data_IF_576930704667
#
_entry.id   IF_576930704667
#
_cell.length_a   1.000
_cell.length_b   1.000
_cell.length_c   1.000
_cell.angle_alpha   90.00
_cell.angle_beta   90.00
_cell.angle_gamma   90.00
#
_symmetry.space_group_name_H-M   'P 1'
#
loop_
_entity.id
_entity.type
_entity.pdbx_description
1 polymer ?
#
# COMPACT_ATOMS: atom_id res chain seq x y z
N UNK A 1 -2.19 66.63 7.19
CA UNK A 1 -1.56 65.91 8.43
C UNK A 1 -2.41 64.77 8.44
N UNK A 2 -1.80 64.23 7.44
CA UNK A 2 -0.41 62.67 8.20
C UNK A 2 -1.39 61.86 8.82
N UNK A 3 -0.82 60.92 8.34
CA UNK A 3 -0.56 59.29 8.82
C UNK A 3 -1.41 58.93 9.82
N UNK A 4 -1.98 57.49 10.20
CA UNK A 4 -1.02 56.61 10.13
C UNK A 4 -1.54 55.48 9.69
N UNK A 5 -1.04 54.57 9.09
CA UNK A 5 -1.29 52.86 8.67
C UNK A 5 -0.34 52.31 9.93
N UNK A 6 -0.75 50.79 10.40
CA UNK A 6 -0.50 49.90 10.68
C UNK A 6 -0.96 49.06 11.76
N UNK A 7 -0.66 47.63 12.62
CA UNK A 7 -0.91 46.51 11.63
C UNK A 7 -1.37 45.69 12.61
N UNK A 8 -1.93 44.46 12.06
CA UNK A 8 -1.33 42.77 12.70
C UNK A 8 -2.80 42.10 13.16
N UNK A 9 -2.84 41.42 12.47
CA UNK A 9 -3.84 40.49 12.77
C UNK A 9 -3.68 39.28 11.59
N UNK A 10 -1.97 38.87 11.45
CA UNK A 10 -1.82 37.62 10.95
C UNK A 10 -2.25 36.64 11.95
N UNK A 11 -3.74 35.87 11.62
CA UNK A 11 -3.72 34.23 12.05
C UNK A 11 -3.65 33.77 10.84
N UNK A 12 -2.56 33.09 11.15
CA UNK A 12 -2.42 31.74 9.75
C UNK A 12 -3.79 30.79 9.75
N UNK A 13 -4.92 31.50 8.51
CA UNK A 13 -5.92 31.31 7.59
C UNK A 13 -5.37 29.45 7.05
N UNK A 14 -6.22 28.61 7.66
CA UNK A 14 -6.13 27.53 7.33
C UNK A 14 -6.02 27.30 5.94
N UNK A 15 -4.70 26.43 5.36
CA UNK A 15 -4.49 26.34 4.26
C UNK A 15 -5.71 25.41 3.70
N UNK A 16 -6.29 25.99 2.73
CA UNK A 16 -7.11 25.32 1.25
C UNK A 16 -6.14 23.96 0.98
N UNK A 17 -6.51 22.99 0.71
CA UNK A 17 -5.84 22.43 -0.65
C UNK A 17 -5.57 22.32 -1.34
N UNK A 18 -4.38 23.09 -1.98
CA UNK A 18 -4.31 23.60 -3.40
C UNK A 18 -4.09 22.61 -4.25
N UNK A 19 -3.97 22.72 -5.83
CA UNK A 19 -3.85 21.81 -6.68
C UNK A 19 -2.14 21.15 -6.68
N UNK A 20 -2.82 20.07 -6.69
CA UNK A 20 -1.28 19.13 -6.86
C UNK A 20 -1.18 19.18 -8.51
N UNK A 21 0.23 19.28 -8.73
CA UNK A 21 1.14 19.32 -9.58
C UNK A 21 0.86 17.87 -10.29
N UNK A 22 0.87 17.22 -10.51
CA UNK A 22 1.19 15.83 -11.33
C UNK A 22 3.39 15.97 -11.32
N UNK A 23 3.30 14.75 -10.29
CA UNK A 23 5.40 15.25 -10.65
C UNK A 23 5.62 14.82 -11.91
N UNK A 24 6.51 15.26 -12.04
CA UNK A 24 7.56 14.82 -13.37
C UNK A 24 8.20 12.96 -13.48
N UNK A 25 7.94 12.46 -14.71
CA UNK A 25 8.45 11.53 -14.93
C UNK A 25 9.47 10.61 -14.75
N UNK A 26 10.42 11.01 -14.38
CA UNK A 26 11.49 10.52 -14.72
C UNK A 26 12.63 10.60 -13.26
N UNK A 27 12.89 9.66 -13.14
CA UNK A 27 13.58 9.32 -11.61
C UNK A 27 12.32 9.91 -10.14
N UNK A 28 11.74 9.49 -10.34
CA UNK A 28 11.17 9.32 -8.05
C UNK A 28 11.08 8.05 -7.97
N UNK A 29 11.20 7.62 -7.15
CA UNK A 29 11.07 5.88 -6.61
C UNK A 29 9.78 6.23 -5.70
N UNK A 30 8.88 6.81 -6.38
CA UNK A 30 7.33 6.85 -5.70
C UNK A 30 7.32 7.99 -4.71
N UNK A 31 8.19 8.43 -4.08
CA UNK A 31 8.12 9.33 -2.68
C UNK A 31 7.36 10.52 -3.75
N UNK A 32 7.11 11.17 -2.45
CA UNK A 32 6.00 12.33 -2.25
C UNK A 32 5.98 13.09 -0.88
N UNK A 33 5.37 14.10 -0.76
CA UNK A 33 5.22 15.06 0.58
C UNK A 33 7.04 15.69 1.15
N UNK A 34 7.02 15.26 2.53
CA UNK A 34 8.16 15.60 2.91
C UNK A 34 8.82 14.70 4.00
N UNK A 35 9.97 14.77 4.38
CA UNK A 35 10.52 13.90 5.33
C UNK A 35 9.74 14.00 6.55
N UNK A 36 9.51 14.73 7.25
CA UNK A 36 8.60 14.54 8.69
C UNK A 36 7.22 14.19 8.00
N UNK A 37 6.21 14.29 7.08
CA UNK A 37 5.30 13.99 6.83
C UNK A 37 5.17 13.00 5.47
N UNK A 38 5.78 11.98 5.40
CA UNK A 38 6.35 11.56 4.01
C UNK A 38 4.80 10.55 3.31
N UNK A 39 4.88 10.59 2.08
CA UNK A 39 4.16 9.86 1.57
C UNK A 39 5.01 9.22 0.57
N UNK A 40 3.90 8.04 -0.06
CA UNK A 40 4.65 7.04 -1.51
C UNK A 40 3.43 7.15 -2.05
N UNK A 41 3.76 6.43 -3.69
CA UNK A 41 2.73 6.51 -4.69
C UNK A 41 3.30 4.96 -5.24
N UNK A 42 2.22 4.29 -5.38
CA UNK A 42 2.54 3.07 -5.47
C UNK A 42 1.40 2.95 -6.93
N UNK A 43 1.63 2.77 -7.88
CA UNK A 43 0.65 2.61 -8.99
C UNK A 43 -0.43 3.81 -9.16
N UNK A 44 -1.55 3.51 -8.91
CA UNK A 44 -2.57 4.02 -9.01
C UNK A 44 -2.52 4.90 -7.45
N UNK A 45 -2.59 4.36 -6.16
CA UNK A 45 -2.26 4.34 -4.94
C UNK A 45 -0.91 5.35 -4.54
N UNK A 46 -1.51 6.25 -3.55
CA UNK A 46 -1.02 7.17 -2.71
C UNK A 46 -1.16 7.42 -1.10
N UNK A 47 -0.23 6.87 -0.65
CA UNK A 47 -0.44 6.54 0.69
C UNK A 47 0.54 7.54 1.44
N UNK A 48 -0.46 9.17 2.85
CA UNK A 48 0.88 9.47 3.00
C UNK A 48 0.03 10.07 4.17
N UNK A 49 1.19 10.65 5.13
CA UNK A 49 0.92 10.73 6.21
C UNK A 49 1.09 12.67 6.83
N UNK A 50 -0.46 13.27 7.43
CA UNK A 50 -0.93 14.47 8.01
C UNK A 50 -0.51 14.76 8.99
N UNK A 51 0.07 15.98 9.35
CA UNK A 51 -0.14 16.49 10.87
C UNK A 51 -1.07 17.48 11.50
N UNK A 52 -2.44 16.33 12.65
CA UNK A 52 -3.90 17.28 12.53
C UNK A 52 -3.65 17.44 13.92
N UNK A 53 -3.54 17.92 14.60
CA UNK A 53 -2.85 18.58 15.91
C UNK A 53 -4.41 18.96 16.63
N UNK A 54 -4.83 19.27 16.24
CA UNK A 54 -6.55 19.95 16.11
C UNK A 54 -7.47 18.88 16.25
N UNK A 55 -7.71 17.91 15.50
CA UNK A 55 -8.42 16.69 15.68
C UNK A 55 -7.88 15.49 16.46
N UNK A 56 -6.19 15.24 15.97
CA UNK A 56 -5.87 13.75 17.30
C UNK A 56 -4.14 15.10 17.59
N UNK A 57 -3.94 14.99 19.04
CA UNK A 57 -2.85 16.19 19.49
C UNK A 57 -1.59 14.67 19.75
N UNK A 58 -2.31 13.10 19.74
CA UNK A 58 -0.88 12.40 19.96
C UNK A 58 -0.96 11.34 18.71
N UNK A 59 -1.49 11.75 18.03
CA UNK A 59 -1.02 10.52 16.41
C UNK A 59 -1.09 11.26 15.11
N UNK A 60 -0.46 10.96 14.57
CA UNK A 60 -0.63 11.29 12.70
C UNK A 60 -1.56 10.64 12.52
N UNK A 61 -2.37 11.41 10.93
CA UNK A 61 -3.23 11.18 10.48
C UNK A 61 -2.73 10.38 8.90
N UNK A 62 -3.33 9.34 8.74
CA UNK A 62 -3.32 8.43 7.77
C UNK A 62 -3.99 8.74 6.60
N UNK A 63 -3.80 9.34 5.13
CA UNK A 63 -4.06 9.58 4.21
C UNK A 63 -4.10 8.25 3.17
N UNK A 64 -5.26 7.84 2.63
CA UNK A 64 -5.14 6.78 1.60
C UNK A 64 -5.94 7.69 0.10
N UNK A 65 -5.14 7.93 -0.97
CA UNK A 65 -5.74 7.98 -2.14
C UNK A 65 -5.89 7.42 -3.46
N UNK A 66 -6.93 6.96 -3.54
CA UNK A 66 -6.79 6.32 -4.98
C UNK A 66 -7.14 7.80 -5.94
N UNK A 67 -5.74 7.47 -7.18
CA UNK A 67 -5.68 7.95 -8.28
C UNK A 67 -6.48 7.77 -9.43
N UNK A 68 -7.06 8.56 -10.51
CA UNK A 68 -7.53 8.00 -11.67
C UNK A 68 -6.15 8.03 -12.49
N UNK A 69 -6.87 7.33 -13.94
CA UNK A 69 -6.15 7.79 -15.29
C UNK A 69 -5.12 8.67 -15.23
N UNK A 70 -5.99 10.07 -15.06
CA UNK A 70 -5.40 11.22 -15.15
C UNK A 70 -4.51 11.43 -14.36
N UNK A 71 -4.47 11.02 -13.66
CA UNK A 71 -3.78 11.15 -11.67
C UNK A 71 -4.24 12.01 -10.54
N UNK A 72 -5.43 12.09 -11.05
CA UNK A 72 -6.36 13.03 -9.74
C UNK A 72 -6.94 11.96 -9.19
N UNK A 73 -7.36 12.53 -7.67
CA UNK A 73 -7.87 11.72 -6.82
C UNK A 73 -9.33 11.62 -7.08
N UNK A 74 -9.35 10.50 -7.30
CA UNK A 74 -11.06 9.99 -7.35
C UNK A 74 -11.57 9.48 -6.35
N UNK A 75 -10.83 8.68 -5.15
CA UNK A 75 -11.23 8.61 -3.82
C UNK A 75 -10.11 8.61 -2.56
N UNK A 76 -10.78 8.95 -1.19
CA UNK A 76 -9.98 9.04 -0.24
C UNK A 76 -10.04 8.50 0.93
N UNK A 77 -9.65 7.67 1.47
CA UNK A 77 -9.82 6.95 2.85
C UNK A 77 -8.72 7.71 3.77
N UNK A 78 -9.31 8.61 4.76
CA UNK A 78 -8.60 9.29 6.06
C UNK A 78 -9.28 8.78 7.23
N UNK A 79 -8.01 8.94 8.20
CA UNK A 79 -8.38 8.83 9.83
C UNK A 79 -7.19 8.90 10.36
N UNK A 80 -7.44 9.49 12.12
CA UNK A 80 -6.22 8.82 13.02
C UNK A 80 -5.28 7.72 12.64
N UNK A 81 -4.16 7.93 12.95
CA UNK A 81 -2.91 6.47 13.10
C UNK A 81 -2.68 5.61 14.00
N UNK A 82 -3.72 5.54 14.97
CA UNK A 82 -3.42 5.17 16.28
C UNK A 82 -1.04 4.25 16.37
N UNK A 83 -1.51 3.97 15.29
CA UNK A 83 0.05 2.62 15.07
C UNK A 83 1.43 3.93 15.08
N UNK A 84 0.65 5.34 14.26
CA UNK A 84 2.00 6.42 14.30
C UNK A 84 1.76 7.28 14.88
N UNK A 85 2.64 7.63 16.28
CA UNK A 85 2.48 8.78 17.02
C UNK A 85 3.32 9.45 16.38
N UNK A 86 2.89 10.82 16.65
CA UNK A 86 3.93 12.11 16.32
C UNK A 86 5.04 12.47 16.59
N UNK A 87 5.20 11.33 17.98
CA UNK A 87 6.96 11.22 18.33
C UNK A 87 7.79 10.13 17.78
N UNK A 88 7.10 9.14 16.52
CA UNK A 88 7.94 8.59 16.15
C UNK A 88 9.17 8.84 15.52
N UNK A 89 10.01 8.48 15.23
CA UNK A 89 11.38 8.10 14.46
C UNK A 89 10.61 8.40 12.48
N UNK A 90 11.26 9.37 11.80
CA UNK A 90 11.05 9.66 10.89
C UNK A 90 11.23 8.28 9.62
N UNK A 91 12.05 7.57 10.03
CA UNK A 91 12.17 6.32 8.89
C UNK A 91 11.36 5.64 9.38
N UNK A 92 10.97 5.12 10.83
CA UNK A 92 9.44 4.42 10.61
C UNK A 92 8.47 4.80 10.12
N UNK A 93 8.15 6.11 9.75
CA UNK A 93 7.32 6.62 9.38
C UNK A 93 7.18 6.28 7.61
N UNK A 94 8.77 6.68 7.20
CA UNK A 94 9.04 6.18 5.44
C UNK A 94 8.57 4.73 5.23
N UNK A 95 9.31 4.24 6.44
CA UNK A 95 8.96 2.33 5.87
C UNK A 95 7.24 2.32 6.11
N UNK A 96 6.51 2.80 7.02
CA UNK A 96 5.50 2.36 6.92
C UNK A 96 4.38 2.97 5.46
N UNK A 97 4.67 4.37 5.08
CA UNK A 97 4.22 5.12 3.91
C UNK A 97 4.41 3.66 2.77
N UNK A 98 5.66 3.84 2.53
CA UNK A 98 5.88 2.94 1.36
C UNK A 98 5.50 1.17 1.56
N UNK A 99 5.81 0.63 2.61
CA UNK A 99 5.15 -0.85 2.91
C UNK A 99 3.58 -0.74 2.32
N UNK A 100 2.86 -0.33 2.93
CA UNK A 100 1.22 0.21 2.87
C UNK A 100 0.88 0.64 1.75
N UNK A 101 1.70 1.75 1.20
CA UNK A 101 0.98 1.64 -0.18
C UNK A 101 1.63 0.51 -1.18
N UNK A 102 3.14 -0.31 -1.21
CA UNK A 102 3.20 -1.45 -1.95
C UNK A 102 2.22 -2.23 -1.53
N UNK A 103 1.73 -3.02 -0.46
CA UNK A 103 1.00 -3.68 0.16
C UNK A 103 -0.83 -3.62 -0.87
N UNK A 104 -1.05 -2.20 -1.02
CA UNK A 104 -2.21 -1.67 -1.27
C UNK A 104 -2.23 -1.24 -2.78
N UNK A 105 -0.98 -1.59 -3.82
CA UNK A 105 -0.48 -1.09 -5.10
C UNK A 105 -1.90 -2.06 -5.85
N UNK A 106 -2.24 -2.62 -5.83
CA UNK A 106 -3.09 -3.91 -6.46
C UNK A 106 -4.57 -3.73 -5.89
N UNK A 107 -4.72 -3.46 -4.91
CA UNK A 107 -6.28 -4.16 -3.82
C UNK A 107 -7.45 -2.83 -4.67
N UNK A 108 -7.08 -1.87 -5.17
CA UNK A 108 -8.54 -1.07 -5.60
C UNK A 108 -9.06 -1.85 -6.57
N UNK A 109 -9.97 -2.07 -6.54
CA UNK A 109 -11.02 -2.32 -7.71
C UNK A 109 -11.47 -1.44 -8.91
N UNK A 110 -11.19 -1.56 -10.07
CA UNK A 110 -11.38 -0.77 -11.34
C UNK A 110 -12.75 -0.08 -10.71
N UNK A 111 -13.54 -1.31 -10.85
CA UNK A 111 -15.21 -0.83 -10.50
C UNK A 111 -15.62 0.02 -9.39
N UNK A 112 -15.24 -0.57 -8.11
CA UNK A 112 -15.41 -0.80 -6.92
C UNK A 112 -14.33 0.25 -6.05
N UNK A 113 -13.53 0.54 -6.61
CA UNK A 113 -12.64 1.65 -5.72
C UNK A 113 -12.11 0.63 -4.86
N UNK A 114 -11.79 1.64 -3.94
CA UNK A 114 -12.03 1.02 -2.09
C UNK A 114 -13.03 0.26 -1.38
N UNK A 115 -13.29 -0.14 -1.78
CA UNK A 115 -14.81 -0.59 -1.43
C UNK A 115 -14.45 -2.06 -0.84
N UNK A 116 -15.10 -2.66 0.10
CA UNK A 116 -14.03 -3.97 0.57
C UNK A 116 -13.08 -3.90 1.59
N UNK A 117 -12.65 -3.02 1.36
CA UNK A 117 -10.62 -2.30 1.79
C UNK A 117 -10.73 -1.86 3.13
N UNK A 118 -11.98 -1.68 3.73
CA UNK A 118 -12.28 -0.55 4.92
C UNK A 118 -11.94 -1.35 6.30
N UNK A 119 -12.16 -3.00 6.87
CA UNK A 119 -11.83 -3.47 7.69
C UNK A 119 -10.06 -3.73 7.52
N UNK A 120 -9.56 -3.64 6.70
CA UNK A 120 -8.04 -3.99 6.53
C UNK A 120 -7.73 -2.45 6.90
N UNK A 121 -8.16 -1.46 6.22
CA UNK A 121 -7.33 0.11 6.06
C UNK A 121 -7.34 0.39 8.15
N UNK A 122 -8.85 0.14 8.18
CA UNK A 122 -8.75 -0.22 10.03
C UNK A 122 -7.87 -0.43 10.95
N UNK A 123 -7.36 -1.88 10.17
CA UNK A 123 -6.58 -3.16 11.22
C UNK A 123 -5.16 -2.26 10.80
N UNK A 124 -4.77 -2.02 9.74
CA UNK A 124 -3.59 -0.85 9.55
C UNK A 124 -3.28 0.42 10.21
N UNK A 125 -4.04 1.43 10.36
CA UNK A 125 -4.31 2.65 10.88
C UNK A 125 -3.74 1.74 12.63
N UNK A 126 -4.70 0.93 12.98
CA UNK A 126 -4.57 0.33 14.46
C UNK A 126 -3.41 -0.38 14.97
N UNK A 127 -3.22 -0.71 14.42
CA UNK A 127 -1.82 -2.03 14.56
C UNK A 127 -0.52 -1.89 13.51
N UNK A 128 -0.47 -0.62 12.81
CA UNK A 128 0.51 -0.85 11.89
C UNK A 128 1.00 -2.26 10.87
N UNK A 129 2.16 -2.00 10.41
CA UNK A 129 2.74 -3.06 8.88
C UNK A 129 3.87 -3.46 9.70
N UNK A 130 4.91 -3.37 10.91
CA UNK A 130 5.65 -4.61 11.50
C UNK A 130 5.14 -5.56 11.71
N UNK A 131 5.99 -6.66 11.52
CA UNK A 131 6.43 -8.03 11.55
C UNK A 131 4.84 -9.15 11.03
N UNK A 132 4.14 -9.43 12.06
CA UNK A 132 3.34 -10.23 12.10
C UNK A 132 1.96 -9.58 11.71
N UNK A 133 1.66 -8.37 12.44
CA UNK A 133 0.94 -7.23 11.60
C UNK A 133 1.11 -6.93 10.23
N UNK A 134 1.51 -7.02 9.20
CA UNK A 134 2.01 -6.76 7.84
C UNK A 134 1.20 -8.07 7.42
N UNK A 135 1.31 -8.86 7.49
CA UNK A 135 0.77 -11.05 7.14
C UNK A 135 -0.76 -10.44 7.63
N UNK A 136 -0.81 -10.34 9.03
CA UNK A 136 -2.54 -10.10 9.17
C UNK A 136 -3.05 -8.91 8.40
N UNK A 137 -2.78 -7.72 8.00
CA UNK A 137 -2.99 -6.72 6.95
C UNK A 137 -3.43 -7.13 5.61
N UNK A 138 -2.01 -8.32 5.20
CA UNK A 138 -2.43 -8.56 3.88
C UNK A 138 -3.34 -10.00 4.09
N UNK A 139 -3.64 -10.69 4.90
CA UNK A 139 -4.57 -11.37 4.79
C UNK A 139 -5.84 -10.85 4.88
N UNK A 140 -6.59 -9.37 5.52
CA UNK A 140 -7.24 -8.91 5.09
C UNK A 140 -7.66 -8.30 4.13
N UNK A 141 -6.66 -7.44 3.49
CA UNK A 141 -6.48 -7.37 1.85
C UNK A 141 -7.10 -8.61 1.11
N UNK A 142 -6.84 -9.53 0.86
CA UNK A 142 -6.44 -10.44 -0.03
C UNK A 142 -8.43 -11.31 0.25
N UNK A 143 -8.65 -10.65 1.58
CA UNK A 143 -9.77 -11.39 1.60
C UNK A 143 -10.92 -10.19 1.39
N UNK A 144 -10.43 -8.88 1.04
CA UNK A 144 -11.49 -7.72 0.94
C UNK A 144 -11.47 -7.84 -0.52
N UNK A 145 -10.71 -7.54 -1.56
CA UNK A 145 -9.99 -6.87 -2.57
C UNK A 145 -11.27 -8.22 -3.53
N UNK A 146 -10.97 -8.05 -5.16
CA UNK A 146 -11.27 -8.89 -6.08
C UNK A 146 -9.60 -9.96 -6.28
N UNK A 147 -10.33 -11.37 -6.93
CA UNK A 147 -9.59 -12.01 -7.37
C UNK A 147 -8.54 -11.92 -8.10
N UNK A 148 -8.58 -10.86 -9.37
CA UNK A 148 -7.59 -10.24 -10.21
C UNK A 148 -6.55 -9.38 -9.02
N UNK A 149 -7.06 -8.45 -8.53
CA UNK A 149 -6.13 -7.57 -7.61
C UNK A 149 -5.37 -8.79 -6.97
N UNK A 150 -5.83 -9.95 -6.13
CA UNK A 150 -4.67 -10.81 -5.47
C UNK A 150 -3.93 -11.57 -6.19
N UNK A 151 -4.24 -11.73 -7.68
CA UNK A 151 -3.25 -12.30 -8.70
C UNK A 151 -2.07 -11.58 -9.01
N UNK A 152 -2.62 -10.44 -9.75
CA UNK A 152 -1.61 -8.73 -9.82
C UNK A 152 -0.75 -8.99 -8.41
N UNK A 153 -0.80 -9.29 -6.94
CA UNK A 153 -0.42 -8.67 -5.90
C UNK A 153 0.70 -9.89 -5.47
N UNK A 154 0.22 -11.14 -6.07
CA UNK A 154 0.88 -12.35 -5.95
C UNK A 154 1.90 -12.32 -7.03
N UNK A 155 1.79 -12.07 -8.12
CA UNK A 155 2.68 -12.14 -9.38
C UNK A 155 3.67 -10.71 -9.26
N UNK A 156 3.35 -9.60 -8.40
CA UNK A 156 4.41 -8.44 -7.96
C UNK A 156 4.77 -8.83 -7.00
N UNK A 157 4.68 -9.54 -6.22
CA UNK A 157 5.19 -9.82 -5.54
C UNK A 157 6.30 -11.17 -5.49
N UNK A 158 6.29 -11.79 -5.91
CA UNK A 158 6.88 -12.85 -6.89
C UNK A 158 8.22 -12.56 -7.38
N UNK A 159 7.64 -11.66 -8.71
CA UNK A 159 8.55 -10.67 -9.71
C UNK A 159 9.61 -10.39 -8.38
N UNK A 160 9.14 -9.34 -7.58
CA UNK A 160 10.33 -8.69 -6.61
C UNK A 160 11.32 -9.60 -6.12
N UNK A 161 10.42 -10.74 -5.41
CA UNK A 161 11.18 -11.73 -4.72
C UNK A 161 12.62 -12.69 -5.52
N UNK A 162 11.89 -13.22 -6.89
CA UNK A 162 12.56 -14.19 -7.82
C UNK A 162 13.37 -13.64 -8.82
N UNK A 163 12.77 -12.18 -9.48
CA UNK A 163 12.78 -12.14 -10.77
C UNK A 163 11.78 -12.45 -11.45
N UNK A 164 11.38 -11.88 -12.69
CA UNK A 164 10.89 -12.40 -13.60
C UNK A 164 10.46 -13.73 -14.13
N UNK A 165 12.04 -14.43 -14.21
CA UNK A 165 12.21 -15.57 -14.60
C UNK A 165 12.15 -16.53 -13.67
N UNK A 166 12.88 -16.45 -12.63
CA UNK A 166 12.63 -17.42 -11.68
C UNK A 166 11.20 -17.45 -10.97
N UNK A 167 10.48 -16.51 -10.58
CA UNK A 167 9.13 -16.13 -10.45
C UNK A 167 8.39 -17.75 -10.72
N UNK A 168 8.21 -17.65 -12.29
CA UNK A 168 7.42 -19.13 -12.93
C UNK A 168 7.97 -20.43 -12.50
N UNK A 169 9.10 -20.40 -12.20
CA UNK A 169 9.89 -21.42 -12.30
C UNK A 169 9.67 -22.43 -10.58
N UNK A 170 9.70 -21.55 -9.68
CA UNK A 170 9.03 -21.46 -8.31
C UNK A 170 7.70 -21.70 -8.20
N UNK A 171 7.14 -21.00 -8.96
CA UNK A 171 4.98 -21.01 -8.89
C UNK A 171 5.28 -22.61 -9.92
N UNK A 172 5.66 -23.62 -10.26
CA UNK A 172 5.62 -24.31 -11.31
C UNK A 172 5.88 -25.40 -10.12
N UNK A 173 6.70 -25.77 -9.24
CA UNK A 173 7.41 -26.63 -8.41
C UNK A 173 6.45 -26.43 -6.99
N UNK A 174 5.79 -25.34 -6.87
CA UNK A 174 4.84 -25.56 -5.65
C UNK A 174 3.37 -26.01 -6.33
N UNK A 175 3.15 -25.63 -7.69
CA UNK A 175 1.67 -25.54 -8.06
C UNK A 175 1.76 -27.73 -8.71
N UNK A 176 3.42 -27.76 -8.58
CA UNK A 176 2.96 -29.74 -9.18
C UNK A 176 2.38 -30.28 -7.36
N UNK A 177 3.22 -29.99 -6.47
CA UNK A 177 2.87 -30.38 -5.14
C UNK A 177 1.35 -30.10 -4.20
N UNK A 178 0.72 -29.10 -4.47
CA UNK A 178 -0.74 -28.49 -4.06
C UNK A 178 -1.43 -28.99 -5.41
N UNK A 179 -1.58 -29.28 -6.48
CA UNK A 179 -2.50 -29.63 -7.69
C UNK A 179 -1.84 -30.75 -8.59
N UNK A 180 -1.51 -32.04 -7.79
CA UNK A 180 -1.02 -32.91 -8.90
C UNK A 180 -1.74 -33.09 -10.24
N UNK A 181 -0.95 -33.08 -11.34
CA UNK A 181 -1.43 -33.22 -12.60
C UNK A 181 -2.68 -32.63 -13.20
N UNK A 182 -2.28 -31.40 -13.19
CA UNK A 182 -2.50 -30.10 -13.75
C UNK A 182 -1.28 -29.84 -14.23
N UNK A 183 -1.54 -29.40 -15.66
CA UNK A 183 -0.53 -28.85 -16.43
C UNK A 183 0.32 -27.02 -16.36
N UNK A 184 1.45 -27.03 -15.63
CA UNK A 184 1.64 -25.70 -15.04
C UNK A 184 2.28 -24.65 -16.07
N UNK A 185 2.39 -25.23 -17.53
CA UNK A 185 2.82 -24.73 -18.66
C UNK A 185 2.30 -23.63 -18.83
N UNK A 186 2.79 -22.28 -18.38
CA UNK A 186 1.63 -20.92 -18.75
C UNK A 186 2.43 -19.83 -18.19
N UNK A 187 2.17 -18.43 -18.37
CA UNK A 187 2.54 -17.15 -18.53
C UNK A 187 2.52 -17.40 -16.09
N UNK A 188 3.56 -17.01 -15.88
CA UNK A 188 3.32 -16.39 -13.97
C UNK A 188 1.77 -16.16 -13.67
N UNK A 189 0.84 -15.26 -14.61
CA UNK A 189 -0.46 -14.77 -14.17
C UNK A 189 -1.28 -16.05 -14.12
N UNK A 190 -1.39 -16.72 -15.17
CA UNK A 190 -1.63 -18.04 -15.22
C UNK A 190 -1.85 -18.84 -14.60
N UNK A 191 -0.25 -19.02 -13.55
CA UNK A 191 -0.06 -19.88 -12.64
C UNK A 191 -0.79 -19.63 -11.42
N UNK A 192 -0.52 -18.35 -11.04
CA UNK A 192 -1.15 -17.65 -9.66
C UNK A 192 -2.75 -17.43 -9.94
N UNK A 193 -3.02 -17.94 -11.00
CA UNK A 193 -5.05 -17.69 -11.21
C UNK A 193 -5.29 -19.03 -10.72
N UNK A 194 -4.51 -20.05 -11.23
CA UNK A 194 -4.62 -21.47 -10.97
C UNK A 194 -4.38 -21.86 -9.51
N UNK A 195 -3.09 -21.65 -9.24
CA UNK A 195 -3.33 -21.59 -7.74
C UNK A 195 -4.24 -20.99 -6.84
N UNK A 196 -4.47 -19.66 -6.97
CA UNK A 196 -5.93 -19.33 -6.16
C UNK A 196 -6.99 -19.93 -6.49
N UNK A 197 -7.55 -20.75 -7.56
CA UNK A 197 -8.21 -21.35 -7.77
C UNK A 197 -8.48 -22.35 -7.03
N UNK A 198 -7.45 -23.62 -6.75
CA UNK A 198 -6.85 -24.34 -6.73
C UNK A 198 -7.07 -24.33 -4.38
N UNK A 199 -6.68 -23.57 -3.98
CA UNK A 199 -6.48 -23.54 -2.87
C UNK A 199 -7.26 -22.41 -2.13
N UNK A 200 -8.19 -21.22 -2.87
CA UNK A 200 -8.67 -20.10 -2.58
C UNK A 200 -8.48 -19.28 -2.19
N UNK A 201 -8.69 -17.31 -2.44
CA UNK A 201 -7.83 -16.76 -2.21
C UNK A 201 -7.43 -16.28 -0.43
N UNK A 202 -8.58 -16.94 0.18
CA UNK A 202 -7.92 -16.34 1.94
C UNK A 202 -6.57 -17.75 2.58
N UNK A 203 -6.41 -18.23 1.10
CA UNK A 203 -5.10 -19.52 1.76
C UNK A 203 -4.27 -19.27 0.89
N UNK A 204 -4.16 -18.40 -0.26
CA UNK A 204 -3.11 -18.92 -1.36
C UNK A 204 -1.95 -17.83 -1.11
N UNK A 205 -1.70 -16.90 -0.59
CA UNK A 205 -0.71 -16.24 0.12
C UNK A 205 -0.23 -16.96 1.22
N UNK A 206 -0.78 -17.57 1.84
CA UNK A 206 -0.63 -18.05 3.16
C UNK A 206 0.82 -19.74 2.44
N UNK A 207 -0.08 -20.44 1.64
CA UNK A 207 0.42 -21.21 1.00
C UNK A 207 1.11 -21.41 0.31
N UNK A 208 1.22 -20.00 -0.75
CA UNK A 208 3.16 -20.16 -1.17
C UNK A 208 3.72 -19.61 -0.06
N UNK A 209 3.59 -18.89 1.04
CA UNK A 209 4.87 -18.94 2.25
C UNK A 209 4.84 -20.62 2.80
N UNK A 210 4.39 -21.37 2.66
CA UNK A 210 4.64 -22.64 3.64
C UNK A 210 5.19 -23.40 2.45
N UNK A 211 5.06 -23.32 0.72
CA UNK A 211 5.91 -23.53 0.25
C UNK A 211 7.22 -23.44 -0.68
N UNK A 212 7.17 -21.70 -0.02
CA UNK A 212 8.42 -21.08 -0.43
C UNK A 212 9.01 -20.51 0.83
N UNK A 213 10.35 -20.87 0.67
CA UNK A 213 11.24 -19.98 1.93
C UNK A 213 11.29 -18.98 2.00
N UNK A 214 10.62 -18.24 0.97
CA UNK A 214 10.45 -16.33 0.94
C UNK A 214 9.09 -15.94 1.94
N UNK A 215 9.72 -14.72 2.04
CA UNK A 215 8.75 -13.61 2.98
C UNK A 215 7.42 -12.80 1.23
N UNK A 216 6.36 -12.94 1.16
CA UNK A 216 5.56 -13.00 0.16
C UNK A 216 4.66 -11.46 0.60
N UNK A 217 5.33 -10.68 1.31
CA UNK A 217 4.57 -9.50 1.45
C UNK A 217 5.63 -8.15 1.07
N UNK A 218 5.25 -7.26 0.94
CA UNK A 218 6.43 -6.18 0.54
C UNK A 218 6.95 -5.85 1.58
N UNK A 219 7.96 -6.55 2.57
CA UNK A 219 8.16 -6.06 3.76
C UNK A 219 9.36 -4.85 3.67
N UNK A 220 9.98 -4.45 4.64
CA UNK A 220 10.81 -3.31 4.75
C UNK A 220 12.22 -4.18 4.00
N UNK A 221 12.40 -5.35 3.92
CA UNK A 221 13.97 -5.45 3.99
C UNK A 221 13.85 -5.60 1.89
N UNK A 222 12.32 -6.27 1.81
CA UNK A 222 12.17 -6.60 0.42
C UNK A 222 12.47 -5.12 -0.52
N UNK A 223 11.88 -4.45 0.43
CA UNK A 223 11.48 -2.85 -0.68
C UNK A 223 12.64 -2.03 -0.09
N UNK A 224 13.79 -2.39 0.25
CA UNK A 224 15.11 -1.51 0.75
C UNK A 224 14.89 -0.36 1.68
N UNK A 225 14.02 -1.03 2.80
CA UNK A 225 14.06 0.37 4.32
C UNK A 225 13.66 -0.16 5.09
#
# INVERSE_FOLDING_TARGET
MNTRWNPGRDGPGAMAPGPWHAAPSDADDGWVGTRELPGYRAGAVVVRLSDLPGVDATHLYFDLLLLDESGRTEETHSGPCPSLRRDQPLDQRSRFVRVVAELLRHAPDPERGLAGLGAALTFIRENGVDGPQLAAAAQRIDAGCSEAALVASLCHVLTLSFGEHDAGASLDAVLAKLAPGVSTSGELEEQVRLLVRCVGKAQARRRLREATDFELLPSPDLLGV
#
